data_IF_475375835540
#
_entry.id   IF_475375835540
#
_cell.length_a   1.000
_cell.length_b   1.000
_cell.length_c   1.000
_cell.angle_alpha   90.00
_cell.angle_beta   90.00
_cell.angle_gamma   90.00
#
_symmetry.space_group_name_H-M   'P 1'
#
loop_
_entity.id
_entity.type
_entity.pdbx_description
1 polymer ?
#
# COMPACT_ATOMS: atom_id res chain seq x y z
N UNK A 1 9.98 57.17 15.21
CA UNK A 1 10.95 55.89 15.66
C UNK A 1 9.55 54.60 15.95
N UNK A 2 10.12 53.92 15.59
CA UNK A 2 10.93 52.36 15.44
C UNK A 2 10.81 52.26 16.47
N UNK A 3 11.18 50.44 16.99
CA UNK A 3 11.38 49.40 16.36
C UNK A 3 10.70 48.11 17.37
N UNK A 4 9.63 47.71 16.36
CA UNK A 4 9.39 45.78 16.58
C UNK A 4 10.51 45.20 17.00
N UNK A 5 10.24 43.89 17.73
CA UNK A 5 10.75 42.67 17.96
C UNK A 5 11.70 42.10 18.94
N UNK A 6 11.01 40.67 19.75
CA UNK A 6 11.36 39.23 18.58
C UNK A 6 10.80 38.60 19.85
N UNK A 7 9.64 38.12 19.16
CA UNK A 7 9.76 35.76 18.94
C UNK A 7 10.77 35.21 19.78
N UNK A 8 9.88 34.64 20.64
CA UNK A 8 10.19 33.10 20.33
C UNK A 8 8.82 32.11 21.20
N UNK A 9 7.73 32.41 20.21
CA UNK A 9 6.76 30.78 20.55
C UNK A 9 7.47 29.73 19.76
N UNK A 10 8.32 28.35 19.99
CA UNK A 10 8.73 27.33 19.51
C UNK A 10 6.83 26.87 19.61
N UNK A 11 6.30 27.20 18.75
CA UNK A 11 5.19 25.96 18.01
C UNK A 11 5.63 24.78 17.96
N UNK A 12 6.32 23.66 18.76
CA UNK A 12 5.87 22.00 18.16
C UNK A 12 4.89 22.47 17.34
N UNK A 13 4.95 22.55 16.05
CA UNK A 13 4.28 21.98 14.51
C UNK A 13 3.84 20.70 15.07
N UNK A 14 2.25 20.56 14.88
CA UNK A 14 2.05 19.13 14.89
C UNK A 14 2.59 18.66 14.01
N UNK A 15 3.02 17.43 13.50
CA UNK A 15 3.54 16.76 11.92
C UNK A 15 2.07 16.78 11.03
N UNK A 16 2.70 17.51 10.50
CA UNK A 16 1.67 17.64 9.23
C UNK A 16 1.31 16.46 8.76
N UNK A 17 0.22 16.04 8.43
CA UNK A 17 -0.33 14.72 7.90
C UNK A 17 0.04 14.48 6.79
N UNK A 18 0.91 13.06 6.53
CA UNK A 18 1.67 12.92 5.26
C UNK A 18 1.34 11.64 4.97
N UNK A 19 1.01 11.80 3.61
CA UNK A 19 0.44 10.27 2.80
C UNK A 19 1.81 9.95 1.83
N UNK A 20 1.71 8.59 1.49
CA UNK A 20 3.35 8.18 1.03
C UNK A 20 4.15 9.09 1.44
N UNK A 21 4.62 9.89 2.95
CA UNK A 21 5.47 10.32 2.71
C UNK A 21 6.14 11.92 2.52
N UNK A 22 4.65 12.23 1.36
CA UNK A 22 4.49 14.19 0.93
C UNK A 22 3.11 14.19 2.09
N UNK A 23 3.13 15.58 2.41
CA UNK A 23 1.85 16.36 3.03
C UNK A 23 1.00 16.32 2.23
N UNK A 24 -0.16 16.76 2.44
CA UNK A 24 -1.16 17.13 1.85
C UNK A 24 -1.21 18.63 0.91
N UNK A 25 -0.66 19.40 1.24
CA UNK A 25 -0.54 20.79 0.74
C UNK A 25 0.58 20.16 -0.38
N UNK A 26 1.75 19.29 -0.12
CA UNK A 26 2.74 18.80 -1.35
C UNK A 26 1.88 18.08 -2.57
N UNK A 27 0.60 16.63 -2.11
CA UNK A 27 0.16 16.23 -2.61
C UNK A 27 -1.03 17.18 -4.18
N UNK A 28 -1.53 17.73 -3.22
CA UNK A 28 -2.55 19.10 -3.80
C UNK A 28 -1.34 19.79 -5.34
N UNK A 29 -0.48 20.41 -4.91
CA UNK A 29 0.79 20.85 -5.67
C UNK A 29 1.13 19.63 -7.33
N UNK A 30 1.44 18.20 -6.96
CA UNK A 30 1.33 17.59 -7.48
C UNK A 30 0.77 16.52 -8.73
N UNK A 31 -0.71 16.32 -7.89
CA UNK A 31 -1.96 16.42 -8.67
C UNK A 31 -2.56 17.25 -8.52
N UNK A 32 -2.21 18.89 -9.22
CA UNK A 32 -3.13 19.52 -9.52
C UNK A 32 -4.05 19.72 -10.50
N UNK A 33 -3.77 19.05 -11.56
CA UNK A 33 -3.46 18.91 -12.67
C UNK A 33 -4.42 17.40 -12.72
N UNK A 34 -6.09 17.25 -12.85
CA UNK A 34 -6.90 16.20 -13.07
C UNK A 34 -6.71 15.69 -13.97
N UNK A 35 -6.26 14.40 -14.21
CA UNK A 35 -6.64 13.50 -15.39
C UNK A 35 -7.40 12.28 -15.04
N UNK A 36 -8.45 12.59 -14.10
CA UNK A 36 -9.08 11.99 -13.83
C UNK A 36 -10.77 10.91 -14.75
N UNK A 37 -9.76 9.87 -15.39
CA UNK A 37 -11.12 9.57 -15.51
C UNK A 37 -11.75 8.99 -14.59
N UNK A 38 -12.87 8.54 -14.41
CA UNK A 38 -13.84 7.93 -13.37
C UNK A 38 -13.20 6.30 -13.14
N UNK A 39 -13.46 6.34 -12.09
CA UNK A 39 -13.01 4.26 -11.31
C UNK A 39 -14.55 4.72 -10.98
N UNK A 40 -15.48 3.42 -11.56
CA UNK A 40 -16.34 3.07 -11.34
C UNK A 40 -16.82 2.39 -10.07
N UNK A 41 -16.09 1.76 -9.79
CA UNK A 41 -15.49 0.60 -8.35
C UNK A 41 -14.41 0.41 -8.44
N UNK A 42 -13.59 0.45 -6.80
CA UNK A 42 -12.21 0.44 -6.55
C UNK A 42 -11.96 -1.04 -6.18
N UNK A 43 -11.29 -1.61 -6.43
CA UNK A 43 -10.38 -2.62 -6.01
C UNK A 43 -10.88 -3.76 -4.56
N UNK A 44 -10.85 -4.42 -4.41
CA UNK A 44 -11.04 -5.03 -2.33
C UNK A 44 -9.22 -5.26 -2.22
N UNK A 45 -8.42 -5.39 -2.90
CA UNK A 45 -7.40 -5.93 -2.85
C UNK A 45 -6.30 -5.32 -4.19
N UNK A 46 -5.28 -4.57 -4.09
CA UNK A 46 -5.07 -4.01 -3.50
C UNK A 46 -5.83 -2.71 -2.47
N UNK A 47 -5.53 -2.53 -1.21
CA UNK A 47 -7.08 -1.57 -0.49
C UNK A 47 -6.49 -0.06 -0.87
N UNK A 48 -7.53 0.46 -1.93
CA UNK A 48 -7.24 1.56 -2.57
C UNK A 48 -8.20 2.53 -1.98
N UNK A 49 -8.55 4.08 -1.76
CA UNK A 49 -8.92 4.85 -1.28
C UNK A 49 -8.86 5.82 -2.12
N UNK A 50 -9.81 6.64 -2.89
CA UNK A 50 -9.80 8.07 -2.98
C UNK A 50 -9.70 9.26 -1.91
N UNK A 51 -8.51 9.78 -2.87
CA UNK A 51 -8.00 11.17 -2.01
C UNK A 51 -9.03 12.34 -1.97
N UNK A 52 -10.26 12.13 -2.81
CA UNK A 52 -11.02 13.44 -3.44
C UNK A 52 -11.49 14.54 -2.76
N UNK A 53 -12.00 13.72 -1.95
CA UNK A 53 -11.98 14.35 0.33
C UNK A 53 -11.49 15.11 0.68
N UNK A 54 -9.85 14.96 0.16
CA UNK A 54 -9.09 15.80 0.96
C UNK A 54 -8.42 17.24 -0.24
N UNK A 55 -9.59 17.24 -1.31
CA UNK A 55 -8.79 18.12 -2.59
C UNK A 55 -7.53 17.22 -3.45
N UNK A 56 -7.24 16.06 -3.69
CA UNK A 56 -6.66 15.57 -4.29
C UNK A 56 -7.12 14.23 -5.22
N UNK A 57 -6.70 14.79 -6.76
CA UNK A 57 -7.59 14.08 -7.63
C UNK A 57 -6.60 12.74 -7.81
N UNK A 58 -6.47 11.88 -7.05
CA UNK A 58 -5.59 10.78 -6.98
C UNK A 58 -5.93 9.68 -5.83
N UNK A 59 -5.48 8.50 -6.01
CA UNK A 59 -5.71 7.43 -5.48
C UNK A 59 -4.81 7.20 -4.61
N UNK A 60 -5.13 6.84 -2.97
CA UNK A 60 -4.20 6.19 -2.29
C UNK A 60 -3.88 4.63 -2.88
N UNK A 61 -3.21 4.09 -2.29
CA UNK A 61 -3.26 1.97 -2.09
C UNK A 61 -2.26 1.97 -1.26
N UNK A 62 -2.12 1.31 -0.29
CA UNK A 62 -1.51 0.47 0.37
C UNK A 62 -1.07 -1.59 0.53
N UNK A 63 0.06 -1.86 0.14
CA UNK A 63 -0.48 -3.65 0.08
C UNK A 63 1.16 -4.26 0.35
N UNK A 64 0.93 -5.49 0.54
CA UNK A 64 2.02 -6.23 0.88
C UNK A 64 2.81 -7.19 0.03
N UNK A 65 4.12 -7.06 -0.36
CA UNK A 65 4.49 -7.52 -1.54
C UNK A 65 5.79 -8.67 -1.01
N UNK A 66 6.60 -10.03 -1.32
CA UNK A 66 7.32 -10.37 -1.30
C UNK A 66 8.49 -9.63 -1.31
N UNK A 67 9.98 -9.73 -1.32
CA UNK A 67 11.02 -8.94 -1.18
C UNK A 67 11.63 -9.12 -2.26
N UNK A 68 11.47 -10.80 -2.81
CA UNK A 68 11.81 -10.83 -4.05
C UNK A 68 10.86 -10.22 -5.39
N UNK A 69 9.58 -10.06 -4.88
CA UNK A 69 8.82 -9.20 -5.92
C UNK A 69 8.99 -8.05 -5.79
N UNK A 70 9.93 -7.23 -5.37
CA UNK A 70 10.33 -5.68 -4.99
C UNK A 70 10.88 -4.92 -6.37
N UNK A 71 11.53 -6.01 -7.27
CA UNK A 71 11.94 -5.81 -8.67
C UNK A 71 11.14 -5.57 -9.44
N UNK A 72 10.41 -6.62 -9.44
CA UNK A 72 8.77 -6.33 -10.45
C UNK A 72 8.39 -5.61 -10.45
N UNK A 73 7.52 -4.54 -8.81
CA UNK A 73 7.13 -3.80 -8.55
C UNK A 73 8.13 -2.40 -9.55
N UNK A 74 9.03 -2.11 -8.69
CA UNK A 74 10.07 -1.34 -9.71
C UNK A 74 10.08 -1.32 -11.09
N UNK A 75 10.38 -2.67 -11.92
CA UNK A 75 10.17 -2.42 -13.35
C UNK A 75 8.43 -2.10 -13.93
N UNK A 76 8.05 -2.19 -13.50
CA UNK A 76 6.31 -1.74 -14.12
C UNK A 76 6.40 -0.31 -13.77
N UNK A 77 6.85 0.40 -12.49
CA UNK A 77 6.94 1.87 -12.39
C UNK A 77 7.91 2.36 -13.53
N UNK A 78 8.89 1.83 -13.52
CA UNK A 78 9.86 2.58 -15.14
C UNK A 78 9.94 1.99 -15.76
N UNK A 79 8.39 1.09 -16.48
CA UNK A 79 7.98 0.93 -17.74
C UNK A 79 6.82 2.37 -17.84
N UNK A 80 6.12 2.32 -17.07
CA UNK A 80 5.06 3.44 -17.05
C UNK A 80 5.63 4.90 -16.75
N UNK A 81 6.62 5.21 -16.07
CA UNK A 81 6.28 6.56 -15.56
C UNK A 81 8.70 6.99 -15.28
N UNK A 82 8.73 7.74 -15.74
CA UNK A 82 10.29 8.68 -15.52
C UNK A 82 10.32 8.86 -14.25
N UNK A 83 11.13 8.58 -13.22
CA UNK A 83 11.39 9.16 -12.24
C UNK A 83 12.39 10.89 -12.34
N UNK A 84 11.89 11.26 -11.32
CA UNK A 84 11.47 13.05 -11.13
C UNK A 84 12.54 13.27 -10.18
N UNK A 85 12.54 13.16 -8.50
CA UNK A 85 12.38 13.17 -7.53
C UNK A 85 12.58 11.91 -6.51
N UNK A 86 13.35 12.40 -5.36
CA UNK A 86 12.85 11.72 -3.89
C UNK A 86 13.14 12.69 -3.09
N UNK A 87 12.50 12.19 -1.46
CA UNK A 87 12.68 12.51 -0.31
C UNK A 87 12.52 11.59 0.64
N UNK A 88 13.24 12.23 1.91
CA UNK A 88 13.20 11.45 2.81
C UNK A 88 12.49 11.24 3.70
N UNK A 89 11.68 10.11 4.44
CA UNK A 89 10.60 10.32 4.80
C UNK A 89 10.74 9.36 5.87
N UNK A 90 10.91 8.90 7.32
CA UNK A 90 11.29 7.99 8.75
C UNK A 90 12.58 7.34 7.97
N UNK A 91 13.34 7.86 7.31
CA UNK A 91 14.47 6.94 6.93
C UNK A 91 14.27 6.16 5.47
N UNK A 92 13.44 6.20 5.22
CA UNK A 92 13.11 5.53 3.69
C UNK A 92 12.86 6.70 2.70
N UNK A 93 12.87 6.09 1.35
CA UNK A 93 13.05 7.46 0.62
C UNK A 93 11.32 7.01 -0.02
N UNK A 94 10.65 8.19 -0.22
CA UNK A 94 9.59 8.76 -0.97
C UNK A 94 10.07 9.34 -2.42
N UNK A 95 9.66 8.53 -3.37
CA UNK A 95 10.23 8.70 -4.42
C UNK A 95 8.90 9.30 -5.55
N UNK A 96 9.33 9.99 -6.50
CA UNK A 96 7.93 10.69 -7.32
C UNK A 96 8.40 10.47 -8.99
N UNK A 97 7.46 10.46 -9.61
CA UNK A 97 7.35 10.13 -10.90
C UNK A 97 6.18 10.17 -11.66
N UNK A 98 6.72 10.33 -13.06
CA UNK A 98 5.73 11.16 -14.11
C UNK A 98 5.63 10.73 -15.17
N UNK A 99 4.46 10.79 -15.80
CA UNK A 99 4.55 10.24 -17.51
C UNK A 99 3.86 11.32 -17.87
N UNK A 100 4.63 12.58 -18.60
CA UNK A 100 4.24 13.79 -19.38
C UNK A 100 3.11 13.30 -20.43
N UNK A 101 3.12 12.46 -21.08
CA UNK A 101 2.43 12.17 -22.19
C UNK A 101 0.88 11.66 -21.68
N UNK A 102 1.29 11.34 -20.83
CA UNK A 102 -0.82 10.72 -19.85
C UNK A 102 -1.09 12.14 -18.82
N UNK A 103 -0.16 13.02 -18.79
CA UNK A 103 -0.24 13.78 -17.61
C UNK A 103 -0.28 13.22 -16.39
N UNK A 104 -0.11 12.00 -15.89
CA UNK A 104 -0.20 11.11 -14.44
C UNK A 104 1.34 11.09 -13.73
N UNK A 105 0.66 11.02 -12.88
CA UNK A 105 1.65 10.89 -11.31
C UNK A 105 1.43 9.81 -10.68
N UNK A 106 2.74 9.35 -9.92
CA UNK A 106 2.82 8.86 -8.80
C UNK A 106 4.12 9.16 -8.12
N UNK A 107 3.54 8.90 -6.55
CA UNK A 107 4.05 9.00 -5.52
C UNK A 107 4.37 7.28 -4.65
N UNK A 108 5.13 6.97 -4.43
CA UNK A 108 5.74 6.08 -3.53
C UNK A 108 6.81 5.80 -2.82
N UNK A 109 6.89 4.82 -1.63
CA UNK A 109 7.94 4.51 -0.60
C UNK A 109 7.56 3.26 -0.47
N UNK A 110 8.72 2.39 -0.45
CA UNK A 110 8.57 0.91 0.38
C UNK A 110 9.33 0.64 1.59
N UNK A 111 8.68 -0.08 2.53
CA UNK A 111 9.45 -0.32 3.68
C UNK A 111 9.39 -1.76 3.94
N UNK A 112 10.69 -2.56 4.08
CA UNK A 112 10.93 -3.63 5.12
C UNK A 112 10.68 -4.13 6.47
N UNK A 113 10.08 -2.93 7.20
CA UNK A 113 10.05 -3.24 8.51
C UNK A 113 8.97 -3.51 8.92
N UNK A 114 7.76 -4.02 8.16
CA UNK A 114 6.84 -4.48 8.58
C UNK A 114 6.70 -6.20 8.29
N UNK A 115 5.94 -7.17 8.81
CA UNK A 115 5.06 -8.04 8.20
C UNK A 115 6.00 -9.07 7.83
N UNK A 116 7.62 -9.05 7.46
CA UNK A 116 8.47 -9.80 7.16
C UNK A 116 8.11 -9.87 5.81
N UNK A 117 7.69 -8.52 4.93
CA UNK A 117 7.58 -8.30 3.47
C UNK A 117 7.97 -7.20 3.23
N UNK A 118 7.74 -6.79 2.30
CA UNK A 118 8.14 -5.18 1.57
C UNK A 118 6.07 -4.47 1.60
N UNK A 119 6.16 -3.60 2.58
CA UNK A 119 5.25 -2.42 2.35
C UNK A 119 5.17 -1.68 0.99
N UNK A 120 4.31 -1.50 -0.02
CA UNK A 120 4.47 -0.36 -0.83
C UNK A 120 3.11 0.24 -0.41
N UNK A 121 3.55 1.96 -0.31
CA UNK A 121 2.41 2.87 -0.01
C UNK A 121 2.56 3.79 -0.91
N UNK A 122 1.66 3.82 -2.02
CA UNK A 122 1.45 4.36 -3.12
C UNK A 122 0.49 5.55 -3.32
N UNK A 123 0.93 6.85 -3.68
CA UNK A 123 -0.59 7.58 -4.42
C UNK A 123 -0.45 7.78 -5.95
N UNK A 124 -1.36 7.33 -6.35
CA UNK A 124 -1.00 7.76 -7.86
C UNK A 124 -2.65 8.53 -8.66
N UNK A 125 -2.52 8.96 -10.40
CA UNK A 125 -3.96 9.49 -10.64
C UNK A 125 -3.89 8.52 -11.75
N UNK A 126 -3.05 7.86 -12.20
CA UNK A 126 -2.87 6.49 -13.04
C UNK A 126 -4.11 5.38 -12.92
N UNK A 127 -5.17 5.35 -13.84
CA UNK A 127 -5.97 4.23 -13.59
C UNK A 127 -5.09 3.08 -14.33
N UNK A 128 -4.56 3.51 -15.54
CA UNK A 128 -4.01 2.33 -15.73
C UNK A 128 -2.81 1.74 -15.19
N UNK A 129 -1.97 1.89 -14.62
CA UNK A 129 -0.53 1.75 -13.78
C UNK A 129 -1.65 0.70 -12.34
N UNK A 130 -2.83 1.32 -12.07
CA UNK A 130 -3.27 0.23 -11.06
C UNK A 130 -3.95 -0.79 -11.57
N UNK A 131 -4.20 -0.79 -12.63
CA UNK A 131 -4.77 -1.77 -13.44
C UNK A 131 -3.96 -2.57 -13.79
N UNK A 132 -2.59 -2.12 -14.11
CA UNK A 132 -1.54 -3.42 -14.08
C UNK A 132 -0.45 -3.60 -12.33
N UNK A 133 -1.01 -2.98 -11.51
CA UNK A 133 -0.61 -3.56 -9.93
C UNK A 133 -2.31 -4.60 -9.94
N UNK A 134 -3.07 -4.60 -10.15
CA UNK A 134 -4.46 -4.95 -9.86
C UNK A 134 -3.93 -6.43 -10.72
N UNK A 135 -3.56 -6.76 -12.09
CA UNK A 135 -3.77 -7.70 -13.02
C UNK A 135 -2.26 -8.37 -12.04
N UNK A 136 -1.33 -7.75 -11.71
CA UNK A 136 -0.12 -8.41 -11.35
C UNK A 136 -0.63 -9.51 -10.19
N UNK A 137 -1.27 -8.60 -9.41
CA UNK A 137 -2.12 -9.48 -8.61
C UNK A 137 -0.64 -9.99 -6.86
N UNK A 138 -0.19 -8.85 -6.45
CA UNK A 138 1.00 -9.15 -5.93
C UNK A 138 0.25 -9.97 -4.66
N UNK A 139 1.03 -11.11 -4.46
CA UNK A 139 0.54 -11.61 -3.17
C UNK A 139 1.59 -11.76 -1.33
N UNK A 140 0.45 -11.27 -0.58
CA UNK A 140 1.27 -10.86 0.66
C UNK A 140 1.58 -12.02 1.19
N UNK A 141 2.46 -11.61 2.14
CA UNK A 141 3.34 -12.91 3.04
C UNK A 141 1.95 -13.53 3.61
N UNK A 142 1.72 -15.27 3.68
CA UNK A 142 1.17 -15.49 4.53
C UNK A 142 1.30 -15.17 6.10
N UNK A 143 0.29 -15.76 6.81
CA UNK A 143 0.03 -15.65 8.42
C UNK A 143 1.67 -15.89 9.23
N UNK A 144 2.15 -17.29 8.81
CA UNK A 144 3.15 -17.71 9.31
C UNK A 144 4.44 -17.37 8.71
N UNK A 145 4.37 -16.56 7.82
CA UNK A 145 5.55 -15.63 7.23
C UNK A 145 5.33 -14.13 8.10
N UNK A 146 4.35 -13.65 7.76
CA UNK A 146 4.43 -12.42 8.62
C UNK A 146 4.34 -12.50 10.17
N UNK A 147 4.02 -13.41 11.12
CA UNK A 147 4.40 -13.56 12.48
C UNK A 147 5.02 -15.24 12.37
N UNK A 148 6.28 -15.25 12.49
CA UNK A 148 6.92 -16.08 12.49
C UNK A 148 6.67 -17.05 14.05
N UNK A 149 6.80 -18.16 13.94
CA UNK A 149 6.35 -19.26 15.20
C UNK A 149 4.57 -18.70 15.81
N UNK A 150 4.07 -18.42 15.03
CA UNK A 150 2.75 -18.16 15.61
C UNK A 150 1.78 -19.34 15.22
N UNK A 151 1.69 -19.36 16.45
CA UNK A 151 0.35 -21.23 16.26
C UNK A 151 -1.01 -21.21 15.47
N UNK A 152 -0.60 -21.67 14.38
CA UNK A 152 -2.47 -21.81 13.33
C UNK A 152 -4.26 -21.64 14.45
N UNK A 153 -3.79 -22.69 15.70
CA UNK A 153 -5.28 -22.20 16.37
C UNK A 153 -4.95 -20.96 16.81
N UNK A 154 -4.39 -19.89 16.96
CA UNK A 154 -4.88 -18.79 17.32
C UNK A 154 -4.89 -17.43 16.04
N UNK A 155 -4.30 -18.56 15.13
CA UNK A 155 -5.25 -17.03 13.93
C UNK A 155 -6.67 -17.61 14.12
N UNK A 156 -7.14 -15.62 13.58
CA UNK A 156 -8.55 -15.55 13.60
C UNK A 156 -9.79 -15.46 14.82
N UNK A 157 -10.89 -15.18 14.74
CA UNK A 157 -11.63 -14.41 16.09
C UNK A 157 -11.39 -13.25 15.98
N UNK A 158 -11.71 -12.46 17.13
CA UNK A 158 -11.58 -11.11 17.55
C UNK A 158 -9.46 -10.68 17.68
N UNK A 159 -9.23 -11.00 16.19
CA UNK A 159 -7.68 -10.54 16.19
C UNK A 159 -7.54 -8.86 16.44
N UNK A 160 -6.85 -9.03 17.48
CA UNK A 160 -6.68 -7.01 17.63
C UNK A 160 -4.94 -7.02 17.19
N UNK A 161 -4.49 -5.65 17.41
CA UNK A 161 -3.20 -5.10 17.37
C UNK A 161 -2.61 -5.37 15.91
N UNK A 162 -0.94 -5.78 15.76
CA UNK A 162 -0.62 -6.04 14.65
C UNK A 162 -1.08 -7.18 13.96
N UNK A 163 -2.05 -8.27 13.96
CA UNK A 163 -1.78 -9.21 13.20
C UNK A 163 -3.73 -8.99 12.67
N UNK A 164 -4.73 -8.49 14.01
CA UNK A 164 -5.60 -8.31 13.17
C UNK A 164 -5.16 -7.07 12.00
N UNK A 165 -4.92 -5.94 12.21
CA UNK A 165 -4.37 -5.26 11.10
C UNK A 165 -3.82 -5.34 9.75
N UNK A 166 -3.31 -6.54 10.01
CA UNK A 166 -2.37 -7.25 8.69
C UNK A 166 -3.54 -8.02 8.05
N UNK A 167 -4.26 -8.68 8.82
CA UNK A 167 -5.49 -9.55 8.49
C UNK A 167 -6.40 -8.55 7.57
N UNK A 168 -6.76 -7.73 8.12
CA UNK A 168 -8.20 -7.29 7.90
C UNK A 168 -7.83 -5.96 6.52
N UNK A 169 -6.45 -5.60 6.32
CA UNK A 169 -5.97 -4.71 5.77
C UNK A 169 -5.12 -5.36 4.49
N UNK A 170 -4.58 -6.35 4.46
CA UNK A 170 -3.80 -7.16 3.37
C UNK A 170 -4.40 -8.40 3.45
N UNK A 171 -4.39 -9.69 4.22
CA UNK A 171 -4.33 -11.05 4.15
C UNK A 171 -5.84 -11.10 3.43
N UNK A 172 -7.08 -10.75 4.32
CA UNK A 172 -8.05 -11.22 4.00
C UNK A 172 -9.11 -10.54 2.39
N UNK A 173 -8.64 -9.69 2.28
CA UNK A 173 -8.90 -8.55 1.07
C UNK A 173 -7.84 -9.80 0.22
N UNK A 174 -6.97 -10.51 0.18
CA UNK A 174 -6.47 -10.80 -0.94
C UNK A 174 -6.82 -12.40 -0.87
N UNK A 175 -7.17 -12.90 -0.15
CA UNK A 175 -7.16 -14.38 0.26
C UNK A 175 -8.96 -14.94 -0.27
N UNK A 176 -9.51 -13.69 0.03
CA UNK A 176 -11.03 -13.98 -0.14
C UNK A 176 -11.14 -13.90 -2.06
N UNK A 177 -10.55 -13.23 -2.32
CA UNK A 177 -10.70 -13.08 -4.18
C UNK A 177 -10.17 -14.19 -4.79
N UNK A 178 -9.29 -14.78 -4.19
CA UNK A 178 -9.04 -16.38 -4.84
C UNK A 178 -9.57 -17.09 -5.10
N UNK A 179 -9.77 -17.79 -6.06
CA UNK A 179 -10.28 -19.28 -6.15
C UNK A 179 -9.75 -20.39 -5.35
N UNK A 180 -10.72 -21.44 -5.38
CA UNK A 180 -10.21 -22.89 -4.36
C UNK A 180 -8.53 -23.31 -5.12
N UNK A 181 -8.57 -23.04 -6.44
CA UNK A 181 -7.45 -23.77 -7.22
C UNK A 181 -6.14 -22.55 -6.87
N UNK A 182 -6.80 -21.20 -6.75
CA UNK A 182 -5.58 -20.17 -6.55
C UNK A 182 -5.21 -20.43 -5.18
N UNK A 183 -5.87 -20.33 -4.34
CA UNK A 183 -5.70 -20.61 -2.77
C UNK A 183 -4.84 -21.87 -2.98
N UNK A 184 -4.81 -22.96 -3.35
CA UNK A 184 -4.17 -24.27 -3.20
C UNK A 184 -3.00 -23.82 -3.47
N UNK A 185 -2.68 -23.11 -4.75
CA UNK A 185 -1.03 -23.08 -5.46
C UNK A 185 -0.35 -22.05 -4.44
N UNK A 186 -1.38 -20.71 -3.59
CA UNK A 186 -0.73 -19.84 -2.86
C UNK A 186 -0.24 -20.63 -2.00
N UNK A 187 -0.93 -21.55 -1.06
CA UNK A 187 -0.45 -22.41 0.39
C UNK A 187 0.77 -23.42 -0.11
N UNK A 188 0.47 -24.11 -1.54
CA UNK A 188 1.91 -24.44 -2.27
C UNK A 188 3.23 -23.68 -2.43
N UNK A 189 2.83 -22.27 -2.61
CA UNK A 189 3.87 -21.81 -3.48
C UNK A 189 5.04 -21.11 -1.54
N UNK A 190 3.51 -21.08 -0.84
CA UNK A 190 4.36 -21.18 0.91
C UNK A 190 4.71 -21.93 1.89
N UNK A 191 4.90 -23.03 1.15
CA UNK A 191 4.77 -24.62 2.01
C UNK A 191 3.81 -24.92 3.12
N UNK A 192 2.71 -24.05 3.07
CA UNK A 192 1.70 -24.04 3.78
C UNK A 192 1.51 -25.47 4.92
N UNK A 193 1.63 -25.38 6.01
CA UNK A 193 1.14 -26.91 6.59
C UNK A 193 0.02 -27.24 6.80
N UNK A 194 -0.57 -28.35 6.75
CA UNK A 194 -1.92 -28.81 7.07
C UNK A 194 -2.81 -28.41 7.87
N UNK A 195 -2.00 -27.79 9.74
CA UNK A 195 -2.92 -26.91 9.98
C UNK A 195 -3.24 -25.58 9.72
N UNK A 196 -2.27 -24.66 9.06
CA UNK A 196 -2.18 -23.67 8.51
C UNK A 196 -3.59 -23.74 7.50
N UNK A 197 -3.70 -24.78 6.93
CA UNK A 197 -4.83 -25.19 5.50
C UNK A 197 -6.14 -25.20 6.09
N UNK A 198 -6.08 -25.89 7.10
CA UNK A 198 -7.17 -26.26 7.78
C UNK A 198 -7.83 -25.19 8.45
N UNK A 199 -6.79 -24.54 9.18
CA UNK A 199 -7.18 -23.28 10.36
C UNK A 199 -8.05 -21.60 9.14
N UNK A 200 -7.27 -21.78 8.04
CA UNK A 200 -7.27 -20.58 7.20
C UNK A 200 -8.48 -21.18 6.38
N UNK A 201 -8.68 -22.06 6.03
CA UNK A 201 -10.13 -22.86 5.22
C UNK A 201 -11.77 -23.02 6.40
N UNK A 202 -11.59 -23.36 7.73
CA UNK A 202 -12.37 -22.68 8.15
C UNK A 202 -12.91 -21.40 8.85
N UNK A 203 -12.10 -20.76 8.45
CA UNK A 203 -12.06 -19.11 8.91
C UNK A 203 -12.82 -18.67 7.67
N UNK A 204 -12.24 -18.66 6.56
CA UNK A 204 -12.70 -18.16 5.07
C UNK A 204 -13.50 -18.46 3.93
N UNK A 205 -14.14 -20.05 4.53
CA UNK A 205 -14.72 -21.04 3.40
C UNK A 205 -16.34 -20.95 3.92
N UNK A 206 -16.59 -19.71 4.81
CA UNK A 206 -17.97 -19.85 5.02
C UNK A 206 -18.76 -18.58 4.36
N UNK A 207 -18.57 -18.63 2.96
CA UNK A 207 -19.48 -17.07 2.70
C UNK A 207 -19.84 -18.20 1.27
#
# INVERSE_FOLDING_TARGET
MSFFSRFKSFMKQEPEEQIAGYSISELKTIFADPSTSEISRLPYYPKTSSLEGLGIPAFYSSFLIEHADTHKFLAFVEANFKYTSEKTFNELPAKHYVNDEKNEQLVFFTSTREFNSTTVRMVTNSIDFMNVILRENFAPPPPWIAFEGYNPSWWGGEMQGAQGYYNDNYFIPFLTQLSDLERMKYYARFGATNEWIERLELMYRSE
#
